data_IF_449460714731
#
_entry.id   IF_449460714731
#
_cell.length_a   1.000
_cell.length_b   1.000
_cell.length_c   1.000
_cell.angle_alpha   90.00
_cell.angle_beta   90.00
_cell.angle_gamma   90.00
#
_symmetry.space_group_name_H-M   'P 1'
#
loop_
_entity.id
_entity.type
_entity.pdbx_description
1 polymer ?
#
# COMPACT_ATOMS: atom_id res chain seq x y z
N UNK A 1 -22.15 8.28 -9.17
CA UNK A 1 -21.07 7.84 -10.07
C UNK A 1 -20.80 6.73 -9.59
N UNK A 2 -21.36 5.24 -9.45
CA UNK A 2 -20.97 4.52 -8.31
C UNK A 2 -20.69 3.45 -9.64
N UNK A 3 -19.56 2.21 -9.81
CA UNK A 3 -19.74 1.22 -10.95
C UNK A 3 -20.00 0.09 -10.00
N UNK A 4 -19.81 -1.04 -10.37
CA UNK A 4 -19.82 -2.29 -10.16
C UNK A 4 -19.85 -3.57 -11.43
N UNK A 5 -19.24 -4.64 -10.23
CA UNK A 5 -18.69 -5.55 -11.71
C UNK A 5 -17.68 -5.10 -12.95
N UNK A 6 -16.95 -4.32 -11.87
CA UNK A 6 -15.67 -3.80 -13.37
C UNK A 6 -14.90 -4.58 -13.66
N UNK A 7 -14.60 -4.69 -14.78
CA UNK A 7 -13.34 -5.95 -15.01
C UNK A 7 -12.06 -5.16 -16.03
N UNK A 8 -11.02 -5.34 -15.98
CA UNK A 8 -9.55 -4.32 -16.60
C UNK A 8 -8.93 -5.49 -17.10
N UNK A 9 -8.76 -6.17 -17.81
CA UNK A 9 -7.83 -7.38 -18.17
C UNK A 9 -7.52 -7.81 -19.33
N UNK A 10 -5.98 -7.68 -19.56
CA UNK A 10 -5.47 -8.36 -20.76
C UNK A 10 -5.04 -7.14 -21.44
N UNK A 11 -4.63 -6.65 -20.97
CA UNK A 11 -4.58 -4.63 -21.61
C UNK A 11 -3.12 -3.75 -20.97
N UNK A 12 -2.72 -3.47 -22.08
CA UNK A 12 -1.37 -2.43 -22.04
C UNK A 12 -1.88 -1.08 -21.82
N UNK A 13 -1.69 -0.42 -20.82
CA UNK A 13 -1.55 1.27 -20.65
C UNK A 13 0.07 1.82 -20.46
N UNK A 14 -0.16 2.44 -22.26
CA UNK A 14 1.27 3.16 -22.12
C UNK A 14 1.21 5.16 -21.95
N UNK A 15 1.91 5.66 -21.06
CA UNK A 15 2.31 7.02 -21.20
C UNK A 15 0.73 7.75 -20.72
N UNK A 16 0.35 6.87 -19.32
CA UNK A 16 -0.85 8.12 -19.35
C UNK A 16 0.08 9.03 -18.52
N UNK A 17 -0.90 10.51 -18.57
CA UNK A 17 -0.51 11.83 -18.24
C UNK A 17 -0.81 11.90 -16.65
N UNK A 18 -1.44 10.72 -15.83
CA UNK A 18 -1.40 10.66 -14.29
C UNK A 18 -1.80 9.30 -13.76
N UNK A 19 -2.66 9.29 -12.88
CA UNK A 19 -2.92 7.89 -12.44
C UNK A 19 -3.76 7.09 -13.63
N UNK A 20 -2.64 5.81 -13.73
CA UNK A 20 -3.35 4.90 -15.32
C UNK A 20 -4.86 4.27 -14.99
N UNK A 21 -5.43 3.48 -13.54
CA UNK A 21 -6.10 2.83 -13.11
C UNK A 21 -6.50 3.76 -12.40
N UNK A 22 -7.94 4.11 -12.18
CA UNK A 22 -8.23 4.56 -10.75
C UNK A 22 -9.98 4.58 -10.74
N UNK A 23 -9.98 3.88 -10.01
CA UNK A 23 -11.66 2.80 -9.85
C UNK A 23 -11.81 4.21 -8.46
N UNK A 24 -12.70 4.81 -8.33
CA UNK A 24 -13.34 5.89 -7.43
C UNK A 24 -14.47 5.39 -7.24
N UNK A 25 -14.81 5.23 -6.00
CA UNK A 25 -16.14 4.35 -5.52
C UNK A 25 -17.04 3.15 -6.27
N UNK A 26 -16.03 2.53 -6.28
CA UNK A 26 -16.58 1.19 -7.06
C UNK A 26 -16.86 0.18 -6.30
N UNK A 27 -16.88 -0.61 -6.41
CA UNK A 27 -17.49 -2.39 -6.07
C UNK A 27 -17.46 -3.65 -6.43
N UNK A 28 -16.64 -4.46 -6.62
CA UNK A 28 -16.45 -5.34 -7.27
C UNK A 28 -15.44 -5.43 -8.33
N UNK A 29 -14.46 -4.69 -8.14
CA UNK A 29 -13.11 -4.79 -8.77
C UNK A 29 -12.43 -5.59 -10.12
N UNK A 30 -12.24 -6.00 -10.74
CA UNK A 30 -10.76 -7.30 -11.08
C UNK A 30 -9.78 -6.10 -12.15
N UNK A 31 -8.43 -6.34 -11.69
CA UNK A 31 -7.95 -5.86 -12.92
C UNK A 31 -6.52 -6.94 -12.94
N UNK A 32 -6.82 -7.91 -13.64
CA UNK A 32 -5.92 -8.28 -14.08
C UNK A 32 -5.39 -8.98 -15.41
N UNK A 33 -3.90 -9.19 -15.40
CA UNK A 33 -2.75 -9.61 -16.66
C UNK A 33 -3.08 -8.39 -17.30
N UNK A 34 -2.64 -7.45 -16.67
CA UNK A 34 -2.44 -5.53 -17.30
C UNK A 34 -0.75 -4.86 -17.14
N UNK A 35 -0.29 -4.86 -17.96
CA UNK A 35 1.21 -4.28 -18.31
C UNK A 35 0.62 -2.41 -18.48
N UNK A 36 1.58 -2.12 -17.25
CA UNK A 36 1.19 -0.57 -17.27
C UNK A 36 2.66 0.00 -17.32
N UNK A 37 2.66 1.11 -18.28
CA UNK A 37 4.17 1.64 -18.62
C UNK A 37 4.08 3.08 -18.82
N UNK A 38 4.98 3.62 -17.96
CA UNK A 38 5.17 5.53 -17.93
C UNK A 38 6.47 5.16 -18.01
N UNK A 39 7.11 6.84 -18.05
CA UNK A 39 8.54 6.90 -18.33
C UNK A 39 8.61 7.06 -16.23
N UNK A 40 10.13 6.27 -16.47
CA UNK A 40 10.48 6.92 -14.60
C UNK A 40 10.68 8.10 -14.21
N UNK A 41 10.76 9.27 -15.03
CA UNK A 41 10.67 10.35 -14.50
C UNK A 41 9.44 11.45 -14.56
N UNK A 42 8.53 10.75 -14.86
CA UNK A 42 7.29 11.36 -15.04
C UNK A 42 6.25 11.53 -13.74
N UNK A 43 5.92 12.39 -12.83
CA UNK A 43 5.77 12.35 -11.48
C UNK A 43 3.92 12.01 -11.93
N UNK A 44 3.63 11.32 -10.55
CA UNK A 44 2.27 11.24 -10.53
C UNK A 44 1.47 9.98 -11.34
N UNK A 45 2.42 9.36 -11.99
CA UNK A 45 1.76 8.15 -12.99
C UNK A 45 1.78 6.92 -11.95
N UNK A 46 0.73 6.77 -10.91
CA UNK A 46 0.41 5.86 -10.56
C UNK A 46 -0.27 4.76 -11.68
N UNK A 47 -0.06 3.64 -10.96
CA UNK A 47 -0.02 2.32 -11.69
C UNK A 47 -1.68 1.86 -11.80
N UNK A 48 -2.31 1.69 -10.38
CA UNK A 48 -3.52 1.19 -10.10
C UNK A 48 -3.45 1.71 -8.71
N UNK A 49 -4.43 2.45 -8.43
CA UNK A 49 -4.76 3.09 -7.83
C UNK A 49 -6.66 3.36 -6.68
N UNK A 50 -6.70 2.29 -6.39
CA UNK A 50 -8.29 1.92 -6.04
C UNK A 50 -8.46 2.82 -4.87
N UNK A 51 -9.65 4.04 -4.81
CA UNK A 51 -9.96 4.85 -4.34
C UNK A 51 -11.29 5.22 -3.70
N UNK A 52 -11.58 4.61 -2.38
CA UNK A 52 -12.77 4.69 -1.83
C UNK A 52 -13.64 3.49 -2.15
N UNK A 53 -12.71 2.34 -2.64
CA UNK A 53 -13.49 1.27 -3.36
C UNK A 53 -13.34 0.00 -2.71
N UNK A 54 -14.04 -1.19 -2.44
CA UNK A 54 -14.51 -2.47 -1.90
C UNK A 54 -14.76 -3.00 -3.11
N UNK A 55 -14.04 -4.81 -2.61
CA UNK A 55 -13.85 -5.86 -3.03
C UNK A 55 -13.19 -5.62 -4.32
N UNK A 56 -11.68 -5.42 -4.29
CA UNK A 56 -11.12 -5.11 -5.11
C UNK A 56 -9.69 -6.31 -5.03
N UNK A 57 -10.08 -7.12 -6.37
CA UNK A 57 -8.29 -7.66 -7.06
C UNK A 57 -7.47 -7.40 -8.17
N UNK A 58 -6.34 -6.88 -7.32
CA UNK A 58 -5.62 -6.83 -8.50
C UNK A 58 -4.62 -8.03 -8.51
N UNK A 59 -4.17 -8.35 -9.94
CA UNK A 59 -3.19 -9.65 -9.90
C UNK A 59 -2.53 -9.66 -11.06
N UNK A 60 -1.41 -10.80 -11.02
CA UNK A 60 -0.78 -10.73 -12.68
C UNK A 60 -0.46 -9.68 -13.27
N UNK A 61 -0.03 -8.55 -12.73
CA UNK A 61 -0.01 -7.60 -13.36
C UNK A 61 1.52 -6.71 -13.16
N UNK A 62 2.11 -6.54 -14.66
CA UNK A 62 3.39 -5.78 -14.93
C UNK A 62 3.65 -4.22 -14.73
N UNK A 63 3.86 -3.65 -13.83
CA UNK A 63 3.78 -2.25 -13.54
C UNK A 63 5.29 -1.62 -13.59
N UNK A 64 5.27 -0.52 -14.41
CA UNK A 64 6.67 0.22 -14.54
C UNK A 64 6.22 1.45 -14.88
N UNK A 65 6.40 2.04 -14.12
CA UNK A 65 6.10 4.07 -13.52
C UNK A 65 7.00 4.71 -13.11
N UNK A 66 6.77 6.07 -13.19
CA UNK A 66 7.38 7.10 -12.39
C UNK A 66 6.98 7.57 -10.90
N UNK A 67 6.12 6.83 -10.68
CA UNK A 67 5.24 6.92 -9.06
C UNK A 67 4.60 5.55 -8.63
N UNK A 68 4.05 5.28 -7.35
CA UNK A 68 3.60 4.64 -6.80
C UNK A 68 2.84 3.03 -8.01
N UNK A 69 3.27 2.10 -7.68
CA UNK A 69 2.88 0.81 -8.59
C UNK A 69 1.57 0.71 -8.54
N UNK A 70 1.30 0.89 -6.80
CA UNK A 70 -0.05 -0.26 -6.60
C UNK A 70 -0.50 1.48 -5.60
N UNK A 71 -1.02 2.74 -5.26
CA UNK A 71 -1.61 3.24 -4.87
C UNK A 71 -2.82 3.10 -4.17
N UNK A 72 -3.36 2.66 -3.02
CA UNK A 72 -4.38 2.69 -2.19
C UNK A 72 -5.19 3.76 -0.98
N UNK A 73 -6.34 4.66 -1.61
CA UNK A 73 -6.81 6.25 -1.10
C UNK A 73 -8.44 5.57 -0.85
N UNK A 74 -8.74 6.44 -0.30
CA UNK A 74 -9.99 6.44 0.20
C UNK A 74 -10.14 8.06 0.74
N UNK A 75 -10.09 9.11 -0.15
CA UNK A 75 -10.36 10.50 0.03
C UNK A 75 -9.56 11.40 0.56
N UNK A 76 -9.53 12.53 0.47
CA UNK A 76 -8.86 13.76 1.74
C UNK A 76 -9.34 14.18 2.89
N UNK A 77 -9.20 14.50 3.84
CA UNK A 77 -9.48 15.02 4.63
C UNK A 77 -10.86 15.07 5.45
N UNK A 78 -11.62 16.09 5.45
CA UNK A 78 -12.80 16.83 6.20
C UNK A 78 -13.79 16.11 4.65
N UNK A 79 -13.55 15.64 3.59
CA UNK A 79 -14.27 14.86 2.57
C UNK A 79 -14.08 14.17 2.49
N UNK A 80 -12.81 13.41 2.95
CA UNK A 80 -13.24 12.11 3.24
C UNK A 80 -13.86 11.77 4.37
N UNK A 81 -13.79 12.02 5.56
CA UNK A 81 -14.37 12.11 6.83
C UNK A 81 -15.90 11.92 6.81
N UNK A 82 -15.81 13.04 6.17
CA UNK A 82 -17.84 13.51 6.04
C UNK A 82 -18.07 12.27 4.90
N UNK A 83 -17.85 12.12 3.73
CA UNK A 83 -17.95 10.93 3.04
C UNK A 83 -18.18 9.51 3.42
N UNK A 84 -17.21 9.21 4.02
CA UNK A 84 -16.73 8.15 4.83
C UNK A 84 -17.10 6.76 4.02
N UNK A 85 -16.23 6.75 3.50
CA UNK A 85 -16.18 5.54 2.58
C UNK A 85 -14.93 5.01 2.13
N UNK A 86 -14.84 4.15 3.00
CA UNK A 86 -13.53 3.63 3.12
C UNK A 86 -13.15 2.76 1.58
N UNK A 87 -11.71 2.59 1.03
CA UNK A 87 -11.36 1.63 0.24
C UNK A 87 -11.42 0.09 1.45
N UNK A 88 -12.12 -0.74 0.79
CA UNK A 88 -12.07 -2.16 1.86
C UNK A 88 -11.94 -3.39 1.28
N UNK A 89 -11.45 -4.21 2.15
CA UNK A 89 -11.00 -5.60 1.26
C UNK A 89 -10.88 -5.45 -0.04
N UNK A 90 -9.29 -5.42 -0.67
CA UNK A 90 -8.67 -5.27 -1.11
C UNK A 90 -7.11 -6.66 -1.34
N UNK A 91 -7.43 -7.44 -2.27
CA UNK A 91 -6.26 -8.57 -2.35
C UNK A 91 -5.33 -7.85 -3.77
N UNK A 92 -4.17 -8.04 -3.80
CA UNK A 92 -3.12 -8.06 -4.37
C UNK A 92 -2.18 -9.28 -4.64
N UNK A 93 -2.18 -9.65 -5.95
CA UNK A 93 -1.74 -10.72 -5.83
C UNK A 93 -0.36 -10.55 -7.13
N UNK A 94 0.83 -10.98 -7.21
CA UNK A 94 1.20 -11.27 -7.75
C UNK A 94 1.99 -10.66 -8.93
N UNK A 95 2.36 -8.87 -8.04
CA UNK A 95 2.93 -8.24 -8.98
C UNK A 95 4.22 -7.74 -9.39
N UNK A 96 4.61 -7.43 -10.48
CA UNK A 96 6.07 -7.18 -10.91
C UNK A 96 6.54 -6.18 -11.17
N UNK A 97 7.16 -5.46 -10.54
CA UNK A 97 7.84 -3.82 -11.13
C UNK A 97 8.68 -3.05 -10.75
N UNK A 98 8.55 -2.12 -11.10
CA UNK A 98 9.70 -0.94 -10.71
C UNK A 98 9.19 0.58 -10.54
N UNK A 99 9.65 1.10 -9.96
CA UNK A 99 9.16 3.04 -9.82
C UNK A 99 10.61 3.71 -9.05
N UNK A 100 10.64 4.74 -9.91
CA UNK A 100 11.86 5.39 -9.89
C UNK A 100 11.80 6.77 -8.37
N UNK A 101 10.34 7.22 -8.18
CA UNK A 101 10.39 7.64 -7.14
C UNK A 101 9.22 7.67 -6.01
N UNK A 102 8.17 6.66 -6.72
CA UNK A 102 7.45 6.24 -5.83
C UNK A 102 7.92 5.02 -4.98
N UNK A 103 6.64 4.17 -4.78
CA UNK A 103 6.45 2.72 -4.04
C UNK A 103 5.79 1.58 -4.69
N UNK A 104 6.53 0.13 -4.53
CA UNK A 104 6.10 -0.43 -5.05
C UNK A 104 4.34 -0.81 -4.09
N UNK A 105 4.02 -0.81 -3.12
CA UNK A 105 2.64 -0.25 -3.07
C UNK A 105 2.49 0.87 -1.64
N UNK A 106 1.75 1.27 -1.60
CA UNK A 106 1.53 2.28 -1.03
C UNK A 106 -0.07 2.70 -0.71
N UNK A 107 -0.31 3.10 0.94
CA UNK A 107 -1.28 3.24 1.92
C UNK A 107 -1.32 4.83 1.77
N UNK A 108 -2.55 5.58 1.18
CA UNK A 108 -2.70 6.76 1.44
C UNK A 108 -1.67 7.90 0.41
N UNK A 109 -1.36 9.16 1.01
CA UNK A 109 -2.08 9.73 1.46
C UNK A 109 -3.21 10.16 2.25
N UNK A 110 -4.46 9.90 1.26
CA UNK A 110 -5.32 10.16 0.91
C UNK A 110 -6.07 8.92 1.67
N UNK A 111 -6.14 8.82 2.86
CA UNK A 111 -7.04 7.68 3.81
C UNK A 111 -7.86 8.31 4.48
N UNK A 112 -8.54 9.38 4.41
CA UNK A 112 -9.73 10.21 5.68
C UNK A 112 -10.70 9.08 5.40
N UNK A 113 -11.48 8.88 4.78
CA UNK A 113 -12.60 7.59 4.37
C UNK A 113 -12.01 6.45 5.22
N UNK A 114 -11.01 6.01 5.67
CA UNK A 114 -10.71 4.72 6.45
C UNK A 114 -9.93 3.82 5.03
N UNK A 115 -8.82 2.88 5.55
CA UNK A 115 -8.17 1.89 4.61
C UNK A 115 -8.03 0.80 5.44
N UNK A 116 -8.62 -0.42 5.33
CA UNK A 116 -8.55 -1.89 5.68
C UNK A 116 -8.86 -2.76 5.02
N UNK A 117 -8.44 -4.37 5.62
CA UNK A 117 -8.81 -5.31 5.25
C UNK A 117 -7.78 -5.59 3.85
N UNK A 118 -6.85 -5.13 3.84
CA UNK A 118 -6.14 -5.10 2.58
C UNK A 118 -4.98 -6.58 2.44
N UNK A 119 -5.18 -7.18 1.54
CA UNK A 119 -4.07 -8.24 1.49
C UNK A 119 -3.44 -8.05 0.33
N UNK A 120 -1.86 -7.65 0.94
CA UNK A 120 -0.84 -8.02 -0.60
C UNK A 120 0.30 -9.11 -0.40
N UNK A 121 0.20 -10.33 -1.14
CA UNK A 121 1.26 -10.92 -1.82
C UNK A 121 1.78 -11.30 -2.83
N UNK A 122 3.09 -12.20 -2.87
CA UNK A 122 3.97 -12.10 -3.86
C UNK A 122 4.20 -11.13 -4.77
N UNK A 123 4.85 -10.06 -4.32
CA UNK A 123 5.55 -8.92 -4.95
C UNK A 123 7.15 -8.73 -5.52
N UNK A 124 7.26 -8.63 -6.38
CA UNK A 124 8.40 -8.67 -7.18
C UNK A 124 8.56 -7.18 -7.34
N UNK A 125 9.49 -6.74 -6.71
CA UNK A 125 9.95 -5.28 -6.70
C UNK A 125 11.47 -4.48 -6.87
N UNK A 126 11.93 -3.87 -7.74
CA UNK A 126 12.78 -3.80 -8.31
C UNK A 126 13.45 -2.15 -8.46
N UNK A 127 14.55 -1.78 -8.33
CA UNK A 127 15.23 -0.55 -8.61
C UNK A 127 13.89 0.60 -8.49
N UNK A 128 13.44 0.34 -7.14
CA UNK A 128 12.81 1.27 -6.56
C UNK A 128 13.18 2.27 -5.51
N UNK A 129 12.14 3.55 -5.46
CA UNK A 129 12.54 4.56 -3.80
C UNK A 129 11.78 3.65 -2.47
N UNK A 130 10.89 3.25 -2.75
CA UNK A 130 9.91 2.59 -1.54
C UNK A 130 9.77 0.83 -1.97
N UNK A 131 9.82 0.79 -0.85
CA UNK A 131 9.23 -1.19 -1.39
C UNK A 131 7.57 -1.09 -0.54
N UNK A 132 7.66 -1.15 0.60
CA UNK A 132 6.14 -0.90 1.13
C UNK A 132 6.12 0.77 2.27
N UNK A 133 5.01 1.22 1.07
CA UNK A 133 4.84 2.88 1.67
C UNK A 133 3.86 3.10 2.62
N UNK A 134 3.50 3.63 4.01
CA UNK A 134 2.31 4.21 4.45
C UNK A 134 2.45 5.66 4.89
N UNK A 135 1.53 6.36 4.46
CA UNK A 135 1.58 7.89 4.22
C UNK A 135 0.22 8.33 5.04
N UNK A 136 0.61 9.24 5.65
CA UNK A 136 -0.53 9.95 6.71
C UNK A 136 0.01 11.11 7.35
N UNK A 137 -0.91 12.18 7.98
CA UNK A 137 -0.72 13.41 8.52
C UNK A 137 -1.67 13.84 9.65
N UNK A 138 -1.81 14.58 10.66
CA UNK A 138 -2.58 15.18 11.64
C UNK A 138 -3.32 15.69 10.42
N UNK A 139 -5.27 15.84 10.98
CA UNK A 139 -5.32 16.07 10.01
C UNK A 139 -6.42 15.26 9.03
N UNK A 140 -6.08 13.95 9.15
CA UNK A 140 -6.09 13.15 8.37
C UNK A 140 -7.13 12.65 8.38
N UNK A 141 -7.26 12.25 9.45
CA UNK A 141 -8.51 11.45 10.65
C UNK A 141 -8.61 10.05 9.90
N UNK A 142 -9.58 9.12 9.85
CA UNK A 142 -9.79 7.90 9.72
C UNK A 142 -8.62 7.06 10.12
N UNK A 143 -8.44 5.94 8.95
CA UNK A 143 -7.55 4.33 9.96
C UNK A 143 -6.79 4.25 8.32
N UNK A 144 -5.62 3.38 8.51
CA UNK A 144 -5.20 2.72 7.82
C UNK A 144 -5.06 1.03 8.96
N UNK A 145 -6.28 0.09 9.20
CA UNK A 145 -5.26 -0.76 9.71
C UNK A 145 -5.91 -2.57 8.81
N UNK A 146 -5.55 -3.14 10.07
CA UNK A 146 -5.33 -4.97 9.23
C UNK A 146 -5.26 -4.83 8.07
N UNK A 147 -3.94 -4.87 7.69
CA UNK A 147 -2.81 -5.32 6.52
C UNK A 147 -1.81 -6.28 6.60
N UNK A 148 -2.11 -6.44 5.78
CA UNK A 148 -0.70 -8.14 5.66
C UNK A 148 -0.40 -8.00 4.30
N UNK A 149 1.37 -7.87 4.75
CA UNK A 149 1.96 -8.02 3.92
C UNK A 149 2.68 -9.37 3.94
N UNK A 150 3.05 -10.31 2.90
CA UNK A 150 3.60 -11.05 2.60
C UNK A 150 4.10 -11.62 1.56
N UNK A 151 5.37 -12.21 1.12
CA UNK A 151 6.09 -12.91 -0.16
C UNK A 151 5.72 -11.90 -0.83
N UNK A 152 7.49 -10.93 -0.33
CA UNK A 152 7.86 -9.80 -1.35
C UNK A 152 9.32 -9.82 -1.05
N UNK A 153 9.70 -9.79 -2.54
CA UNK A 153 10.31 -9.85 -3.00
C UNK A 153 11.41 -8.79 -3.49
N UNK A 154 12.36 -7.80 -2.60
CA UNK A 154 12.99 -6.93 -3.33
C UNK A 154 14.63 -6.92 -3.92
N UNK A 155 14.92 -5.64 -4.83
CA UNK A 155 16.07 -5.68 -5.22
C UNK A 155 16.38 -4.13 -5.47
N UNK A 156 17.91 -3.31 -5.38
CA UNK A 156 17.67 -2.08 -5.16
C UNK A 156 16.55 -1.52 -4.89
N UNK A 157 16.70 -1.42 -3.72
CA UNK A 157 15.64 -0.50 -3.33
C UNK A 157 16.05 0.18 -2.55
N UNK A 158 15.25 1.84 -2.03
CA UNK A 158 16.35 2.42 -1.26
C UNK A 158 16.01 2.33 0.16
N UNK A 159 14.31 2.29 0.48
CA UNK A 159 13.55 2.07 1.51
C UNK A 159 12.50 1.06 1.66
N UNK A 160 12.73 -0.10 2.14
CA UNK A 160 12.21 -1.57 2.18
C UNK A 160 10.70 -1.16 2.67
N UNK A 161 11.18 -0.67 4.33
CA UNK A 161 9.75 -0.46 4.93
C UNK A 161 9.33 1.50 4.96
N UNK A 162 9.05 2.19 4.84
CA UNK A 162 8.77 3.45 4.84
C UNK A 162 7.19 3.37 6.00
N UNK A 163 6.99 4.22 6.55
CA UNK A 163 5.80 5.02 7.38
C UNK A 163 6.17 5.99 7.72
N UNK A 164 5.23 7.16 7.70
CA UNK A 164 5.44 8.45 7.66
C UNK A 164 3.80 8.80 8.59
N UNK A 165 4.36 9.13 9.39
CA UNK A 165 3.20 9.90 10.23
C UNK A 165 2.65 11.66 10.43
N UNK A 166 3.92 12.08 9.36
CA UNK A 166 4.25 13.74 8.85
C UNK A 166 4.57 13.92 7.59
N UNK A 167 2.87 13.45 6.96
CA UNK A 167 3.12 13.82 5.15
C UNK A 167 1.87 14.77 4.96
N UNK A 168 2.49 15.82 5.54
CA UNK A 168 2.27 16.91 5.69
C UNK A 168 1.46 17.81 4.00
N UNK A 169 0.78 16.78 3.46
CA UNK A 169 0.22 17.58 2.38
C UNK A 169 -0.84 17.61 2.20
N UNK A 170 -1.95 18.72 1.84
CA UNK A 170 -3.49 19.02 2.35
C UNK A 170 -4.06 19.69 1.32
N UNK A 171 -5.14 19.72 0.53
CA UNK A 171 -6.05 19.94 -0.28
C UNK A 171 -6.11 21.74 -0.43
N UNK A 172 -6.36 21.92 0.74
CA UNK A 172 -6.91 23.14 1.30
C UNK A 172 -6.22 23.76 3.10
N UNK A 173 -6.40 24.52 3.45
CA UNK A 173 -6.00 24.53 4.71
C UNK A 173 -7.23 25.03 6.51
N UNK A 174 -8.12 24.43 5.35
CA UNK A 174 -9.83 24.58 6.23
C UNK A 174 -10.07 22.80 7.04
N UNK A 175 -8.78 22.11 6.95
CA UNK A 175 -8.72 21.15 7.62
C UNK A 175 -8.82 20.91 8.91
N UNK A 176 -9.25 20.15 10.01
CA UNK A 176 -8.71 19.99 11.38
C UNK A 176 -7.76 19.36 11.81
N UNK A 177 -6.54 19.99 12.20
CA UNK A 177 -4.72 19.13 12.57
C UNK A 177 -5.11 18.51 13.61
N UNK A 178 -6.27 18.60 14.40
CA UNK A 178 -6.77 17.31 15.80
C UNK A 178 -7.16 16.48 15.25
N UNK A 179 -7.74 15.81 13.77
CA UNK A 179 -8.40 14.60 13.35
C UNK A 179 -7.20 14.24 13.12
N UNK A 180 -6.71 13.09 14.03
CA UNK A 180 -5.23 12.29 14.07
C UNK A 180 -6.24 10.41 13.41
N UNK A 181 -5.08 10.06 12.97
CA UNK A 181 -5.70 8.80 12.58
C UNK A 181 -4.93 7.63 12.85
N UNK A 182 -6.11 6.90 12.82
CA UNK A 182 -5.50 5.17 13.45
C UNK A 182 -4.96 4.51 12.38
N UNK A 183 -4.11 4.34 12.96
CA UNK A 183 -3.09 3.33 12.66
C UNK A 183 -2.47 2.13 13.65
N UNK A 184 -3.48 0.56 13.18
CA UNK A 184 -3.04 -0.40 13.66
C UNK A 184 -2.86 -1.63 12.78
N UNK A 185 -2.26 -2.21 13.35
CA UNK A 185 -2.51 -3.95 13.07
C UNK A 185 -1.96 -3.92 11.80
N UNK A 186 -0.61 -3.80 11.30
CA UNK A 186 0.07 -3.92 10.03
C UNK A 186 0.83 -5.18 10.34
N UNK A 187 0.81 -5.94 9.66
CA UNK A 187 1.83 -6.87 9.10
C UNK A 187 2.23 -7.36 8.15
N UNK A 188 3.90 -7.29 8.08
CA UNK A 188 4.75 -7.56 7.19
C UNK A 188 5.49 -8.64 7.78
N UNK A 189 5.76 -9.29 6.78
CA UNK A 189 6.10 -10.85 7.10
C UNK A 189 6.53 -11.41 5.73
N UNK A 190 7.97 -11.82 5.73
CA UNK A 190 8.20 -13.33 4.71
C UNK A 190 8.65 -12.13 3.61
N UNK A 191 9.49 -11.14 4.43
CA UNK A 191 10.05 -10.33 3.03
C UNK A 191 11.85 -10.49 2.84
N UNK A 192 12.11 -10.48 1.58
CA UNK A 192 13.27 -11.10 1.25
C UNK A 192 13.98 -9.73 0.36
N UNK A 193 15.67 -8.76 0.73
CA UNK A 193 15.71 -7.87 0.51
C UNK A 193 17.11 -7.66 -0.52
N UNK A 194 17.86 -7.30 -1.26
CA UNK A 194 18.88 -7.23 -1.60
C UNK A 194 19.09 -5.88 -2.21
N UNK A 195 20.63 -5.40 -1.94
CA UNK A 195 20.57 -3.85 -2.37
C UNK A 195 20.19 -3.26 -1.79
N UNK A 196 19.82 -3.22 -0.36
CA UNK A 196 18.77 -2.44 0.11
C UNK A 196 19.35 -0.83 0.94
N UNK A 197 18.99 0.17 0.23
CA UNK A 197 20.17 1.16 1.40
C UNK A 197 19.11 1.59 2.93
N UNK A 198 18.28 1.57 3.25
CA UNK A 198 17.44 1.25 4.55
C UNK A 198 16.54 0.40 4.51
N UNK A 199 16.51 -0.03 5.62
CA UNK A 199 15.95 -1.19 6.00
C UNK A 199 14.45 -0.57 6.27
N UNK A 200 14.43 0.44 7.64
CA UNK A 200 12.97 0.69 7.52
C UNK A 200 13.18 2.02 8.22
N UNK A 201 12.26 3.46 7.52
CA UNK A 201 12.12 4.68 8.79
C UNK A 201 10.29 4.74 8.70
N UNK A 202 10.03 4.42 10.29
CA UNK A 202 8.92 4.11 10.78
C UNK A 202 8.57 5.20 11.74
N UNK A 203 8.03 6.30 11.10
CA UNK A 203 7.48 7.36 12.16
C UNK A 203 6.32 7.87 12.02
N UNK A 204 5.67 7.44 13.49
CA UNK A 204 4.59 7.54 13.99
C UNK A 204 4.18 9.17 14.01
N UNK A 205 3.12 9.18 14.73
CA UNK A 205 2.27 11.03 14.69
C UNK A 205 3.32 11.34 16.59
N UNK A 206 3.81 12.42 16.66
CA UNK A 206 4.18 12.36 17.98
C UNK A 206 2.87 12.60 18.83
N UNK A 207 2.41 11.68 20.05
CA UNK A 207 1.89 11.93 21.35
C UNK A 207 0.29 10.92 20.72
N UNK A 208 0.43 10.43 19.44
CA UNK A 208 -0.43 9.10 19.32
C UNK A 208 0.45 8.32 18.29
N UNK A 209 0.63 7.15 18.84
CA UNK A 209 1.67 6.52 18.16
C UNK A 209 0.91 5.43 17.67
N UNK A 210 1.67 4.80 16.49
CA UNK A 210 1.34 4.13 15.65
C UNK A 210 1.32 2.37 16.25
N UNK A 211 0.27 1.63 16.50
CA UNK A 211 -0.08 0.25 17.20
C UNK A 211 -0.38 -1.02 16.12
N UNK A 212 0.38 -2.11 16.99
CA UNK A 212 0.54 -3.24 16.65
C UNK A 212 0.69 -3.96 14.77
N UNK A 213 2.30 -2.89 14.98
CA UNK A 213 2.95 -3.13 13.50
C UNK A 213 3.92 -4.28 13.82
N UNK A 214 3.83 -5.41 13.19
CA UNK A 214 4.35 -6.22 13.53
C UNK A 214 5.55 -6.73 12.22
N UNK A 215 6.86 -7.45 12.32
CA UNK A 215 7.83 -7.84 11.46
C UNK A 215 7.77 -9.22 11.57
N UNK A 216 7.83 -10.02 10.75
CA UNK A 216 8.25 -11.36 10.87
C UNK A 216 8.91 -11.91 9.43
N UNK A 217 9.79 -12.55 9.74
CA UNK A 217 10.96 -13.03 8.96
C UNK A 217 11.14 -12.01 7.63
N UNK A 218 12.29 -11.05 8.29
CA UNK A 218 11.91 -9.86 7.48
C UNK A 218 13.75 -9.97 7.17
N UNK A 219 14.34 -10.43 5.95
CA UNK A 219 15.58 -10.70 5.61
C UNK A 219 16.42 -9.41 4.83
N UNK A 220 16.85 -8.20 4.73
CA UNK A 220 17.11 -7.24 3.83
C UNK A 220 18.71 -7.60 4.28
N UNK A 221 19.38 -7.07 2.85
CA UNK A 221 20.84 -7.13 2.72
C UNK A 221 21.13 -5.61 2.79
N UNK A 222 21.31 -4.61 3.72
CA UNK A 222 21.54 -3.65 3.65
C UNK A 222 22.55 -2.85 3.18
N UNK A 223 22.95 -1.92 2.14
CA UNK A 223 24.25 -1.30 1.91
C UNK A 223 24.75 0.00 2.85
N UNK A 224 23.57 0.98 3.60
CA UNK A 224 23.97 1.77 4.79
C UNK A 224 24.05 1.38 6.06
N UNK A 225 25.17 0.95 6.59
CA UNK A 225 25.82 0.20 7.99
C UNK A 225 25.51 1.09 8.96
N UNK A 226 25.02 2.73 8.74
CA UNK A 226 25.04 3.38 9.89
C UNK A 226 23.84 3.45 10.97
N UNK A 227 23.16 2.83 10.61
CA UNK A 227 21.48 2.94 11.09
C UNK A 227 20.51 2.11 10.21
N UNK A 228 20.16 1.11 9.80
CA UNK A 228 19.28 0.30 8.47
C UNK A 228 17.94 0.59 9.26
N UNK A 229 17.49 0.70 10.47
CA UNK A 229 16.26 1.17 11.22
C UNK A 229 16.00 2.55 11.99
N UNK A 230 15.40 3.37 11.75
CA UNK A 230 14.84 4.45 12.44
C UNK A 230 13.45 4.63 12.87
N UNK A 231 12.90 4.56 13.82
CA UNK A 231 11.56 4.55 14.35
C UNK A 231 11.75 5.73 15.53
N UNK A 232 10.36 6.23 15.56
CA UNK A 232 9.49 6.89 16.57
C UNK A 232 8.32 6.93 16.77
N UNK A 233 7.77 7.18 17.72
CA UNK A 233 6.13 7.14 18.02
C UNK A 233 5.65 6.01 17.11
N UNK A 234 5.82 4.70 17.74
CA UNK A 234 5.21 3.38 16.93
C UNK A 234 5.61 2.51 17.89
N UNK A 235 4.72 1.11 18.14
CA UNK A 235 4.78 0.01 18.71
C UNK A 235 4.59 -0.84 17.99
N UNK A 236 5.21 -2.63 17.92
CA UNK A 236 4.97 -3.41 17.36
C UNK A 236 6.07 -4.68 18.44
N UNK A 237 5.90 -5.43 17.31
CA UNK A 237 6.53 -6.60 17.87
C UNK A 237 7.35 -7.10 16.10
N UNK A 238 8.80 -7.71 16.39
CA UNK A 238 9.65 -8.34 15.53
C UNK A 238 10.40 -9.38 15.62
N UNK A 239 10.19 -10.58 14.63
CA UNK A 239 10.76 -11.68 14.70
C UNK A 239 11.48 -12.53 13.80
N UNK A 240 12.22 -12.65 13.97
CA UNK A 240 12.87 -13.34 12.57
C UNK A 240 13.76 -12.14 11.78
N UNK A 241 14.25 -10.56 12.41
CA UNK A 241 14.51 -9.36 11.34
C UNK A 241 15.45 -9.53 11.45
N UNK A 242 16.34 -9.32 9.91
CA UNK A 242 17.63 -9.24 10.07
C UNK A 242 17.72 -7.84 8.76
N UNK A 243 18.42 -6.97 8.81
CA UNK A 243 19.40 -6.10 9.95
C UNK A 243 18.59 -6.35 11.71
N UNK A 244 18.73 -6.46 12.63
CA UNK A 244 17.92 -6.34 14.12
C UNK A 244 16.92 -4.79 14.00
N UNK A 245 15.64 -5.10 14.15
CA UNK A 245 14.80 -3.89 14.07
C UNK A 245 14.98 -3.02 15.45
N UNK A 246 14.44 -1.83 15.46
CA UNK A 246 14.30 -0.69 16.06
C UNK A 246 13.67 -1.48 17.93
N UNK A 247 13.99 -0.63 18.64
CA UNK A 247 13.55 -0.69 20.13
C UNK A 247 11.98 -0.89 20.39
N UNK A 248 10.99 0.04 19.65
CA UNK A 248 9.62 0.24 19.60
C UNK A 248 9.38 -1.40 18.98
N UNK A 249 9.78 -1.77 17.88
CA UNK A 249 9.33 -2.88 17.71
C UNK A 249 9.46 -4.41 18.45
N UNK A 250 10.86 -4.10 19.70
CA UNK A 250 10.88 -5.64 19.75
C UNK A 250 10.24 -5.67 21.16
N UNK A 251 8.90 -5.64 21.14
CA UNK A 251 8.14 -6.12 22.33
C UNK A 251 8.26 -7.20 22.40
N UNK A 252 7.72 -7.91 23.85
CA UNK A 252 7.25 -9.44 23.93
C UNK A 252 6.50 -9.49 23.43
N UNK A 253 5.85 -10.24 22.14
CA UNK A 253 4.67 -11.53 21.36
C UNK A 253 3.70 -11.58 22.57
N UNK A 254 2.83 -10.94 22.70
CA UNK A 254 1.80 -11.55 23.66
C UNK A 254 2.06 -13.26 23.20
N UNK A 255 1.75 -14.23 24.50
CA UNK A 255 1.65 -15.85 23.90
C UNK A 255 0.99 -16.56 23.14
N UNK A 256 0.16 -15.74 22.75
CA UNK A 256 -0.91 -15.92 21.44
C UNK A 256 -0.42 -15.40 20.51
N UNK A 257 -0.55 -15.46 19.13
CA UNK A 257 -0.66 -15.60 18.01
C UNK A 257 -1.33 -14.17 17.92
N UNK A 258 -2.41 -13.31 18.43
CA UNK A 258 -2.98 -12.63 18.53
C UNK A 258 -3.06 -10.87 18.14
N UNK A 259 -1.92 -10.39 18.49
CA UNK A 259 -1.12 -9.43 18.00
C UNK A 259 -1.42 -8.76 16.64
N UNK A 260 -0.69 -9.93 16.08
CA UNK A 260 -0.44 -9.52 14.44
C UNK A 260 -2.27 -9.96 13.64
N UNK A 261 -2.01 -9.16 12.80
CA UNK A 261 -3.51 -9.51 11.76
C UNK A 261 -2.85 -10.46 10.91
N UNK A 262 -3.65 -11.31 11.39
CA UNK A 262 -3.73 -12.92 10.51
C UNK A 262 -4.61 -12.24 8.92
N UNK A 263 -4.33 -12.33 8.11
CA UNK A 263 -5.42 -12.45 7.09
C UNK A 263 -6.59 -12.95 6.63
N UNK A 264 -6.54 -14.37 7.57
CA UNK A 264 -7.31 -15.52 7.87
C UNK A 264 -8.74 -15.00 7.46
N UNK A 265 -9.15 -15.62 6.16
CA UNK A 265 -10.44 -15.30 5.19
C UNK A 265 -10.54 -14.03 4.31
N UNK A 266 -9.70 -13.79 4.05
CA UNK A 266 -9.30 -12.94 2.62
C UNK A 266 -8.26 -13.59 2.25
N UNK A 267 -9.64 -14.74 1.27
CA UNK A 267 -9.56 -15.82 -0.07
C UNK A 267 -9.06 -14.32 -1.00
N UNK A 268 -8.30 -15.04 -1.51
CA UNK A 268 -8.08 -14.30 -3.28
C UNK A 268 -9.08 -14.70 -3.57
N UNK A 269 -10.75 -13.68 -4.18
CA UNK A 269 -11.68 -13.59 -4.96
C UNK A 269 -11.56 -14.76 -6.00
N UNK A 270 -11.75 -15.68 -6.08
CA UNK A 270 -11.37 -16.70 -7.52
C UNK A 270 -11.86 -16.06 -8.42
N UNK A 271 -10.92 -15.91 -9.29
CA UNK A 271 -11.26 -15.02 -10.46
C UNK A 271 -12.43 -16.14 -11.47
N UNK A 272 -13.42 -16.80 -11.06
CA UNK A 272 -14.63 -16.82 -11.26
C UNK A 272 -15.67 -15.64 -11.33
N UNK A 273 -15.49 -14.75 -11.72
CA UNK A 273 -17.05 -14.09 -11.88
C UNK A 273 -17.14 -14.65 -13.30
N UNK A 274 -18.30 -15.69 -13.36
CA UNK A 274 -18.89 -16.27 -14.06
C UNK A 274 -19.26 -15.77 -15.34
N UNK A 275 -18.22 -15.91 -16.06
CA UNK A 275 -18.69 -14.98 -17.63
C UNK A 275 -19.93 -15.25 -17.92
N UNK A 276 -20.78 -13.73 -18.31
CA UNK A 276 -21.90 -14.32 -19.17
C UNK A 276 -22.04 -13.51 -20.47
N UNK A 277 -21.43 -13.92 -21.61
CA UNK A 277 -20.92 -13.19 -22.70
C UNK A 277 -20.24 -12.21 -22.67
N UNK A 278 -18.72 -12.29 -23.41
CA UNK A 278 -18.13 -11.07 -24.08
C UNK A 278 -19.03 -10.33 -25.26
N UNK A 279 -19.27 -9.14 -24.74
CA UNK A 279 -19.22 -7.49 -25.34
C UNK A 279 -17.91 -6.83 -25.34
N UNK A 280 -16.96 -6.86 -26.37
CA UNK A 280 -16.83 -5.76 -26.87
C UNK A 280 -17.02 -4.11 -26.72
N UNK A 281 -16.30 -3.22 -26.42
CA UNK A 281 -16.32 -2.09 -26.62
C UNK A 281 -16.33 -1.49 -25.04
N UNK A 282 -15.44 -0.17 -24.90
CA UNK A 282 -14.95 0.83 -25.67
C UNK A 282 -13.30 1.36 -25.05
N UNK A 283 -12.80 1.48 -26.43
CA UNK A 283 -11.64 2.29 -25.69
C UNK A 283 -11.78 3.84 -25.82
N UNK A 284 -11.60 4.41 -24.62
CA UNK A 284 -11.03 5.88 -24.57
C UNK A 284 -9.75 5.88 -24.34
N UNK A 285 -9.48 6.22 -25.70
CA UNK A 285 -8.20 7.37 -26.06
C UNK A 285 -8.39 8.70 -25.44
N UNK A 286 -7.70 9.63 -24.48
CA UNK A 286 -7.68 10.90 -25.44
C UNK A 286 -5.61 10.71 -24.62
#
# INVERSE_FOLDING_TARGET
MYSTEVIISNLTFKNSPFWAIHPVYCSQVLVQNVTILAPPDSPNTDGISPDSSDNVCIEDCYINTGDDLISIKSGWDEYGISFARPSFNISIHRITGSTKSGAGIALGSEMSGGISEIKAEGLHLSNSLHGIRLKTSPGRGGYIKNIYFSDIFMTNVEFAIRITGEYDEHPDESYNPAALPLINKITIRDVVGSNISVAGLLEGIQGDSFSDICLSNVLLDVTLDRSPWKCSDIKGYSNLVCPESCEPLRGEAPFHSAACYLAEGLRPQDSHMNQPGILPVMVASL
#
